data_IF_662282006098
#
_entry.id   IF_662282006098
#
_cell.length_a   1.000
_cell.length_b   1.000
_cell.length_c   1.000
_cell.angle_alpha   90.00
_cell.angle_beta   90.00
_cell.angle_gamma   90.00
#
_symmetry.space_group_name_H-M   'P 1'
#
loop_
_entity.id
_entity.type
_entity.pdbx_description
1 polymer ?
#
# COMPACT_ATOMS: atom_id res chain seq x y z
N UNK A 1 -11.24 -0.56 -15.48
CA UNK A 1 -11.54 -0.73 -14.51
C UNK A 1 -12.92 0.41 -13.81
N UNK A 2 -13.86 0.17 -13.97
CA UNK A 2 -15.01 0.58 -13.58
C UNK A 2 -15.29 0.98 -12.16
N UNK A 3 -14.52 1.67 -11.27
CA UNK A 3 -14.62 2.06 -10.15
C UNK A 3 -15.77 3.06 -9.71
N UNK A 4 -16.74 3.12 -8.52
CA UNK A 4 -17.42 3.92 -8.41
C UNK A 4 -17.08 5.30 -7.54
N UNK A 5 -17.58 6.12 -7.09
CA UNK A 5 -17.29 7.26 -6.16
C UNK A 5 -16.93 7.05 -4.92
N UNK A 6 -17.85 6.14 -4.15
CA UNK A 6 -17.17 5.48 -3.05
C UNK A 6 -15.93 4.58 -2.99
N UNK A 7 -15.65 3.95 -3.90
CA UNK A 7 -14.36 3.57 -3.81
C UNK A 7 -13.23 4.65 -4.12
N UNK A 8 -13.24 5.45 -4.86
CA UNK A 8 -12.57 6.71 -5.59
C UNK A 8 -12.14 6.90 -3.75
N UNK A 9 -13.86 7.37 -3.30
CA UNK A 9 -12.90 7.92 -1.80
C UNK A 9 -12.37 6.98 -0.95
N UNK A 10 -12.59 5.71 -1.05
CA UNK A 10 -12.11 4.69 0.00
C UNK A 10 -10.42 4.74 -0.34
N UNK A 11 -10.18 4.91 -1.68
CA UNK A 11 -8.94 4.82 -2.02
C UNK A 11 -7.80 6.13 -1.49
N UNK A 12 -8.36 7.39 -2.10
CA UNK A 12 -7.81 8.51 -1.49
C UNK A 12 -7.87 8.61 -0.05
N UNK A 13 -8.93 8.31 0.78
CA UNK A 13 -8.43 8.11 2.50
C UNK A 13 -7.52 7.09 2.21
N UNK A 14 -7.59 5.90 2.35
CA UNK A 14 -6.31 4.90 2.42
C UNK A 14 -5.08 5.93 1.93
N UNK A 15 -4.50 6.41 1.16
CA UNK A 15 -3.55 7.50 1.04
C UNK A 15 -3.18 8.21 1.56
N UNK A 16 -4.21 9.17 2.46
CA UNK A 16 -4.04 10.40 2.83
C UNK A 16 -3.65 9.90 4.74
N UNK A 17 -3.72 8.52 5.12
CA UNK A 17 -3.61 7.91 6.17
C UNK A 17 -1.96 7.38 5.87
N UNK A 18 -1.78 7.20 4.98
CA UNK A 18 -0.40 6.72 4.59
C UNK A 18 0.73 8.43 4.94
N UNK A 19 -0.31 9.85 4.35
CA UNK A 19 0.40 10.97 4.57
C UNK A 19 0.35 11.42 6.22
N UNK A 20 -0.37 11.04 7.02
CA UNK A 20 -0.28 10.90 8.30
C UNK A 20 0.73 10.62 9.30
N UNK A 21 1.50 9.59 8.56
CA UNK A 21 2.42 8.57 9.76
C UNK A 21 4.04 9.64 9.26
N UNK A 22 3.74 10.94 8.79
CA UNK A 22 4.71 11.47 9.12
C UNK A 22 5.09 12.37 10.17
N UNK A 23 4.03 12.87 10.49
CA UNK A 23 4.05 13.51 12.34
C UNK A 23 4.44 12.07 13.34
N UNK A 24 4.78 10.96 13.20
CA UNK A 24 5.15 9.89 13.53
C UNK A 24 6.47 9.80 13.76
N UNK A 25 6.86 9.18 14.89
CA UNK A 25 8.41 9.08 15.38
C UNK A 25 8.48 7.17 15.36
N UNK A 26 9.54 6.62 14.95
CA UNK A 26 10.06 5.45 16.16
C UNK A 26 9.18 4.24 15.14
N UNK A 27 8.89 3.59 16.27
CA UNK A 27 7.77 1.85 16.19
C UNK A 27 6.68 2.28 16.33
N UNK A 28 5.90 3.59 16.51
CA UNK A 28 4.82 3.77 16.28
C UNK A 28 4.70 4.67 14.50
N UNK A 29 5.69 5.50 14.02
CA UNK A 29 5.56 5.40 12.57
C UNK A 29 5.58 3.90 11.64
N UNK A 30 6.32 3.15 12.11
CA UNK A 30 6.50 2.07 11.06
C UNK A 30 5.24 1.26 11.62
N UNK A 31 4.42 1.16 12.83
CA UNK A 31 3.09 0.27 12.93
C UNK A 31 1.84 1.04 12.31
N UNK A 32 1.68 2.57 12.10
CA UNK A 32 0.88 3.44 11.42
C UNK A 32 1.23 3.48 9.84
N UNK A 33 2.52 3.30 9.67
CA UNK A 33 2.86 2.91 7.98
C UNK A 33 1.94 1.42 7.58
N UNK A 34 2.55 0.73 8.31
CA UNK A 34 2.20 -0.52 7.70
C UNK A 34 0.32 -0.56 7.62
N UNK A 35 -0.46 -0.31 8.88
CA UNK A 35 -1.94 -0.60 8.82
C UNK A 35 -2.12 0.41 7.65
N UNK A 36 -1.65 1.47 7.42
CA UNK A 36 -2.27 2.30 6.13
C UNK A 36 -1.98 1.56 4.94
N UNK A 37 -0.84 0.83 4.83
CA UNK A 37 -0.09 0.38 3.61
C UNK A 37 -1.36 -1.40 3.43
N UNK A 38 -1.62 -1.75 4.54
CA UNK A 38 -2.83 -2.86 4.67
C UNK A 38 -4.05 -2.38 4.07
N UNK A 39 -4.63 -1.10 4.42
CA UNK A 39 -5.87 -0.31 4.16
C UNK A 39 -5.97 0.22 2.82
N UNK A 40 -4.74 0.00 2.16
CA UNK A 40 -5.02 0.72 0.69
C UNK A 40 -4.81 -0.50 -0.29
N UNK A 41 -4.27 -1.71 0.02
CA UNK A 41 -4.37 -2.90 -0.50
C UNK A 41 -5.71 -3.70 -0.27
N UNK A 42 -6.12 -3.21 0.79
CA UNK A 42 -7.67 -3.85 1.13
C UNK A 42 -8.88 -3.35 0.13
N UNK A 43 -8.72 -1.84 0.01
CA UNK A 43 -9.58 -1.43 -0.75
C UNK A 43 -9.35 -1.37 -2.17
N UNK A 44 -8.20 -1.81 -2.79
CA UNK A 44 -8.07 -2.65 -4.26
C UNK A 44 -8.63 -3.51 -4.24
N UNK A 45 -8.81 -4.67 -3.21
CA UNK A 45 -8.84 -5.91 -3.67
C UNK A 45 -10.48 -5.73 -3.46
N UNK A 46 -11.25 -4.99 -3.02
CA UNK A 46 -12.62 -4.66 -2.70
C UNK A 46 -13.44 -3.93 -4.30
N UNK A 47 -12.32 -3.38 -4.88
CA UNK A 47 -12.80 -2.51 -5.88
C UNK A 47 -12.68 -3.82 -6.82
N UNK A 48 -11.68 -4.58 -6.71
CA UNK A 48 -11.74 -5.14 -7.90
C UNK A 48 -12.29 -6.43 -7.81
N UNK A 49 -13.33 -6.79 -6.87
CA UNK A 49 -13.99 -7.76 -6.20
C UNK A 49 -12.86 -9.16 -6.48
N UNK A 50 -11.96 -8.55 -5.52
CA UNK A 50 -11.35 -10.17 -5.38
C UNK A 50 -11.24 -10.55 -4.07
N UNK A 51 -12.36 -11.16 -3.58
CA UNK A 51 -12.23 -11.90 -1.88
C UNK A 51 -11.60 -12.95 -1.78
N UNK A 52 -11.02 -13.54 -3.07
CA UNK A 52 -9.48 -14.56 -2.33
C UNK A 52 -8.24 -13.82 -2.25
N UNK A 53 -8.34 -12.98 -2.79
CA UNK A 53 -7.01 -11.92 -2.23
C UNK A 53 -7.47 -11.28 -0.92
N UNK A 54 -8.66 -11.00 -0.95
CA UNK A 54 -8.94 -9.95 0.58
C UNK A 54 -8.26 -11.08 1.88
N UNK A 55 -8.95 -12.48 1.58
CA UNK A 55 -8.42 -13.35 2.27
C UNK A 55 -7.04 -13.75 2.40
N UNK A 56 -6.21 -13.94 1.59
CA UNK A 56 -4.75 -13.91 1.36
C UNK A 56 -4.03 -12.51 2.28
N UNK A 57 -4.55 -11.77 1.80
CA UNK A 57 -4.10 -10.16 2.44
C UNK A 57 -4.12 -10.50 4.10
N UNK A 58 -5.62 -10.98 4.59
CA UNK A 58 -5.98 -11.00 5.98
C UNK A 58 -4.74 -11.89 6.67
N UNK A 59 -4.90 -13.25 5.88
CA UNK A 59 -3.75 -14.23 6.86
C UNK A 59 -2.73 -13.42 6.88
N UNK A 60 -1.81 -12.81 6.20
CA UNK A 60 -0.39 -12.19 6.08
C UNK A 60 -0.41 -11.05 6.64
N UNK A 61 -1.55 -10.35 7.10
CA UNK A 61 -1.35 -9.08 8.26
C UNK A 61 -0.07 -9.24 9.16
N UNK A 62 -0.10 -9.89 10.01
CA UNK A 62 0.58 -9.76 11.33
C UNK A 62 2.00 -10.11 10.52
N UNK A 63 2.42 -10.66 9.85
CA UNK A 63 3.52 -11.41 8.87
C UNK A 63 3.84 -9.69 8.17
N UNK A 64 3.09 -8.73 7.58
CA UNK A 64 3.44 -8.08 7.22
C UNK A 64 4.28 -6.71 8.01
N UNK A 65 3.35 -6.59 9.25
CA UNK A 65 3.52 -5.78 10.49
C UNK A 65 4.94 -6.51 10.99
N UNK A 66 5.19 -7.11 10.92
CA UNK A 66 6.27 -7.86 11.89
C UNK A 66 7.73 -7.70 10.50
N UNK A 67 7.52 -7.75 9.65
CA UNK A 67 8.31 -7.64 8.24
C UNK A 67 8.65 -5.93 8.21
N UNK A 68 6.95 -5.36 8.32
CA UNK A 68 8.00 -3.48 8.35
C UNK A 68 8.79 -3.14 9.60
N UNK A 69 8.07 -3.63 10.56
CA UNK A 69 8.65 -3.33 12.11
C UNK A 69 10.06 -3.70 11.82
N UNK A 70 10.45 -4.77 11.44
CA UNK A 70 11.76 -5.55 11.39
C UNK A 70 13.05 -4.58 10.48
N UNK A 71 12.20 -4.02 9.08
CA UNK A 71 13.06 -3.35 7.77
C UNK A 71 12.46 -1.91 7.62
N UNK A 72 11.86 -1.27 8.32
CA UNK A 72 11.25 0.07 8.35
C UNK A 72 11.65 0.91 9.52
N UNK A 73 11.61 0.12 10.46
CA UNK A 73 11.90 1.13 11.60
C UNK A 73 12.61 2.36 11.96
N UNK A 74 14.21 1.50 10.85
CA UNK A 74 15.13 2.26 10.57
C UNK A 74 15.17 2.99 8.78
N UNK A 75 14.59 2.97 8.02
CA UNK A 75 14.59 3.15 6.88
C UNK A 75 13.03 3.59 6.31
N UNK A 76 13.28 5.57 6.89
CA UNK A 76 12.13 6.27 6.34
C UNK A 76 12.29 6.66 4.51
N UNK A 77 13.54 6.23 3.95
CA UNK A 77 13.06 6.51 2.72
C UNK A 77 12.71 5.54 1.99
N UNK A 78 12.44 4.26 2.53
CA UNK A 78 11.55 3.05 1.94
C UNK A 78 9.99 3.23 1.93
N UNK A 79 9.57 4.08 3.20
CA UNK A 79 8.34 4.32 2.98
C UNK A 79 7.63 5.56 2.03
N UNK A 80 8.87 6.71 1.77
CA UNK A 80 8.83 7.31 1.10
C UNK A 80 8.64 7.19 -0.10
N UNK A 81 9.32 6.44 -0.60
CA UNK A 81 9.20 5.10 -2.47
C UNK A 81 8.04 4.80 -1.92
N UNK A 82 7.57 3.77 -0.86
CA UNK A 82 6.10 2.96 -1.31
C UNK A 82 5.21 4.17 -1.21
N UNK A 83 5.09 5.23 -0.41
CA UNK A 83 3.77 5.96 -0.70
C UNK A 83 4.11 6.96 -2.37
N UNK A 84 5.28 7.11 -2.46
CA UNK A 84 4.66 7.72 -3.95
C UNK A 84 4.54 6.74 -4.92
N UNK A 85 5.10 5.51 -5.05
CA UNK A 85 4.20 4.27 -6.03
C UNK A 85 2.70 4.42 -5.59
N UNK A 86 2.42 4.17 -3.93
CA UNK A 86 0.77 3.85 -3.94
C UNK A 86 0.08 4.90 -4.84
N UNK A 87 0.63 6.34 -4.51
CA UNK A 87 0.33 7.41 -5.48
C UNK A 87 -0.09 7.32 -6.84
N UNK A 88 0.90 6.50 -7.54
CA UNK A 88 1.05 6.39 -9.07
C UNK A 88 -0.31 5.64 -9.45
N UNK A 89 -0.58 4.37 -8.51
CA UNK A 89 -1.06 3.45 -8.44
C UNK A 89 -2.76 3.69 -8.17
N UNK A 90 -3.09 4.51 -7.25
CA UNK A 90 -3.91 5.18 -6.77
C UNK A 90 -4.69 5.99 -8.21
N UNK A 91 -3.75 7.18 -8.64
CA UNK A 91 -4.18 7.84 -9.82
C UNK A 91 -4.42 7.22 -10.81
N UNK A 92 -4.19 6.37 -11.09
CA UNK A 92 -4.03 5.10 -12.40
C UNK A 92 -5.63 4.86 -12.42
N UNK A 93 -5.80 4.22 -11.06
CA UNK A 93 -6.72 3.40 -10.85
C UNK A 93 -8.50 4.74 -11.15
N UNK A 94 -7.72 5.78 -10.28
CA UNK A 94 -8.84 6.95 -10.21
C UNK A 94 -9.50 7.25 -11.19
N UNK A 95 -8.17 7.48 -12.55
CA UNK A 95 -8.82 7.75 -13.75
C UNK A 95 -9.00 6.71 -14.94
N UNK A 96 -9.48 5.46 -14.50
CA UNK A 96 -9.28 4.26 -15.05
C UNK A 96 -8.22 4.01 -15.56
N UNK A 97 -6.85 4.15 -16.06
CA UNK A 97 -5.96 3.73 -16.61
C UNK A 97 -5.60 3.04 -16.07
N UNK A 98 -5.83 1.33 -17.03
CA UNK A 98 -6.17 -0.10 -16.52
C UNK A 98 -4.19 -0.65 -16.75
N UNK A 99 -3.71 0.00 -17.70
CA UNK A 99 -2.30 -0.01 -18.25
C UNK A 99 -1.31 0.41 -17.25
N UNK A 100 -1.10 1.46 -16.83
CA UNK A 100 -0.88 2.51 -16.01
C UNK A 100 -1.14 1.73 -14.21
N UNK A 101 -2.25 1.58 -14.19
CA UNK A 101 -2.32 0.90 -12.71
C UNK A 101 -1.71 -0.18 -12.40
N UNK A 102 -1.64 -1.21 -13.52
CA UNK A 102 -1.11 -3.04 -13.86
C UNK A 102 0.73 -2.81 -13.68
N UNK A 103 1.13 -1.55 -14.53
CA UNK A 103 2.62 -1.30 -14.63
C UNK A 103 2.97 -0.83 -13.31
N UNK A 104 2.11 0.10 -12.65
CA UNK A 104 2.80 0.80 -11.22
C UNK A 104 3.42 -0.29 -10.14
N UNK A 105 1.84 -1.18 -10.01
CA UNK A 105 1.71 -2.39 -9.46
C UNK A 105 3.05 -3.30 -9.73
N UNK A 106 3.11 -3.84 -10.68
CA UNK A 106 4.16 -4.16 -11.02
C UNK A 106 5.70 -3.69 -10.57
N UNK A 107 5.84 -2.45 -11.12
CA UNK A 107 7.03 -1.88 -10.30
C UNK A 107 6.99 -1.74 -8.81
N UNK A 108 6.12 -1.54 -8.11
CA UNK A 108 6.00 -1.76 -6.81
C UNK A 108 6.41 -2.83 -6.03
N UNK A 109 5.92 -4.01 -6.26
CA UNK A 109 6.11 -5.44 -6.05
C UNK A 109 7.68 -5.98 -6.63
N UNK A 110 8.36 -5.45 -7.60
CA UNK A 110 9.73 -5.29 -7.74
C UNK A 110 10.57 -5.19 -7.42
N UNK A 111 10.19 -4.06 -6.90
CA UNK A 111 11.25 -2.72 -5.62
C UNK A 111 11.29 -3.27 -4.19
N UNK A 112 9.62 -3.87 -3.70
CA UNK A 112 9.45 -4.70 -2.54
C UNK A 112 10.39 -5.73 -2.44
N UNK A 113 10.21 -6.36 -3.39
CA UNK A 113 10.70 -7.57 -3.51
C UNK A 113 12.43 -7.65 -3.86
N UNK A 114 13.46 -6.51 -4.05
CA UNK A 114 14.40 -6.57 -4.07
C UNK A 114 15.02 -6.03 -2.55
N UNK A 115 14.05 -4.95 -2.00
CA UNK A 115 14.41 -5.07 -0.42
C UNK A 115 14.07 -5.55 0.39
N UNK A 116 13.49 -6.76 0.22
CA UNK A 116 13.44 -7.91 0.91
C UNK A 116 14.43 -9.13 1.14
N UNK A 117 14.63 -8.99 -0.52
CA UNK A 117 15.91 -9.80 -0.83
C UNK A 117 16.84 -9.70 -0.35
N UNK A 118 17.29 -8.10 -0.15
CA UNK A 118 18.51 -7.45 0.70
C UNK A 118 18.64 -7.48 2.05
N UNK A 119 17.91 -8.11 2.56
CA UNK A 119 17.95 -8.87 4.17
C UNK A 119 18.28 -10.06 3.97
#
# INVERSE_FOLDING_TARGET
MNIDEEGKRKLKKAISLMDKVYELEGEEKAAEFSNADIEFHKVIFEIAGNSKMLMVSDSLHDRQIRLYISTHSANTELMDVCSRQHRRIMDAIVIGDEIGAEKYAKEHISYIKKMISSF
#
